data_IF_495431085292
#
_entry.id   IF_495431085292
#
_cell.length_a   1.000
_cell.length_b   1.000
_cell.length_c   1.000
_cell.angle_alpha   90.00
_cell.angle_beta   90.00
_cell.angle_gamma   90.00
#
_symmetry.space_group_name_H-M   'P 1'
#
loop_
_entity.id
_entity.type
_entity.pdbx_description
1 polymer ?
#
# COMPACT_ATOMS: atom_id res chain seq x y z
N UNK A 1 -15.72 -24.16 -11.88
CA UNK A 1 -14.72 -23.30 -11.43
C UNK A 1 -15.10 -21.90 -12.14
N UNK A 2 -15.83 -20.96 -11.68
CA UNK A 2 -15.75 -19.58 -12.64
C UNK A 2 -14.59 -19.15 -13.03
N UNK A 3 -14.29 -18.47 -14.28
CA UNK A 3 -13.24 -17.80 -14.67
C UNK A 3 -12.87 -16.58 -13.71
N UNK A 4 -14.35 -15.99 -13.91
CA UNK A 4 -13.84 -14.72 -12.55
C UNK A 4 -13.96 -15.00 -10.87
N UNK A 5 -14.10 -15.86 -10.54
CA UNK A 5 -13.76 -16.36 -9.37
C UNK A 5 -12.46 -17.12 -9.46
N UNK A 6 -11.73 -17.51 -10.38
CA UNK A 6 -10.27 -17.62 -10.18
C UNK A 6 -9.56 -16.56 -11.07
N UNK A 7 -9.98 -15.63 -11.35
CA UNK A 7 -8.87 -14.21 -11.19
C UNK A 7 -9.11 -13.59 -10.08
N UNK A 8 -10.11 -13.96 -9.30
CA UNK A 8 -10.14 -13.17 -8.03
C UNK A 8 -8.79 -13.80 -7.53
N UNK A 9 -8.93 -14.71 -7.12
CA UNK A 9 -8.05 -15.90 -6.25
C UNK A 9 -6.55 -15.33 -6.78
N UNK A 10 -6.60 -15.58 -7.89
CA UNK A 10 -4.77 -15.31 -8.75
C UNK A 10 -4.70 -13.68 -8.01
N UNK A 11 -4.85 -12.49 -8.64
CA UNK A 11 -5.17 -10.96 -7.96
C UNK A 11 -4.93 -11.93 -6.56
N UNK A 12 -5.19 -12.05 -5.23
CA UNK A 12 -5.48 -11.85 -4.00
C UNK A 12 -4.02 -13.16 -3.70
N UNK A 13 -3.79 -14.14 -4.48
CA UNK A 13 -2.58 -14.13 -4.16
C UNK A 13 -1.43 -13.73 -4.54
N UNK A 14 -1.38 -12.79 -6.27
CA UNK A 14 -0.08 -11.86 -6.45
C UNK A 14 -0.09 -10.62 -5.19
N UNK A 15 -1.44 -10.13 -4.40
CA UNK A 15 -1.66 -9.19 -3.47
C UNK A 15 -0.44 -9.78 -2.66
N UNK A 16 -0.78 -10.63 -2.05
CA UNK A 16 -0.09 -11.37 -0.77
C UNK A 16 1.41 -11.25 -1.11
N UNK A 17 1.85 -11.93 -1.89
CA UNK A 17 3.32 -12.32 -2.68
C UNK A 17 3.87 -10.77 -2.67
N UNK A 18 2.92 -9.63 -2.84
CA UNK A 18 3.38 -8.30 -3.55
C UNK A 18 3.79 -7.99 -1.83
N UNK A 19 3.05 -7.86 -0.73
CA UNK A 19 3.52 -7.34 0.42
C UNK A 19 4.73 -7.85 0.69
N UNK A 20 5.14 -8.61 0.81
CA UNK A 20 6.95 -9.19 0.72
C UNK A 20 7.87 -8.29 0.14
N UNK A 21 7.36 -7.91 -1.28
CA UNK A 21 8.31 -6.96 -2.20
C UNK A 21 8.79 -6.12 -1.20
N UNK A 22 10.16 -5.43 -1.53
CA UNK A 22 11.12 -4.41 -1.40
C UNK A 22 10.31 -3.07 -1.86
N UNK A 23 10.17 -1.95 -1.05
CA UNK A 23 9.76 -0.79 -1.73
C UNK A 23 10.11 -0.56 -3.33
N UNK A 24 11.70 -0.80 -3.63
CA UNK A 24 11.91 -0.77 -5.09
C UNK A 24 11.13 -1.19 -6.02
N UNK A 25 10.95 -2.75 -5.70
CA UNK A 25 9.91 -3.36 -6.19
C UNK A 25 8.12 -3.04 -6.26
N UNK A 26 8.26 -2.44 -4.85
CA UNK A 26 6.68 -1.84 -5.03
C UNK A 26 6.39 -1.05 -5.81
N UNK A 27 7.47 0.24 -6.16
CA UNK A 27 7.47 1.20 -7.24
C UNK A 27 7.30 0.66 -8.43
N UNK A 28 7.96 -0.20 -9.45
CA UNK A 28 8.18 -0.92 -10.29
C UNK A 28 6.92 -1.34 -10.98
N UNK A 29 6.15 -2.53 -9.69
CA UNK A 29 4.93 -2.94 -9.81
C UNK A 29 3.93 -2.44 -9.22
N UNK A 30 3.60 -0.98 -9.00
CA UNK A 30 2.55 -0.29 -8.70
C UNK A 30 0.91 -0.68 -8.59
N UNK A 31 1.01 -1.51 -9.66
CA UNK A 31 0.03 -1.94 -10.71
C UNK A 31 -0.70 -3.31 -10.02
N UNK A 32 -0.02 -3.72 -9.22
CA UNK A 32 -0.28 -4.89 -8.47
C UNK A 32 -0.90 -4.81 -7.19
N UNK A 33 -0.60 -3.39 -7.06
CA UNK A 33 -1.30 -2.98 -5.72
C UNK A 33 -2.58 -2.04 -5.80
N UNK A 34 -3.44 -2.23 -5.06
CA UNK A 34 -4.75 -1.73 -5.20
C UNK A 34 -4.79 -0.21 -4.75
N UNK A 35 -5.49 0.60 -5.67
CA UNK A 35 -5.91 1.91 -5.62
C UNK A 35 -6.54 2.33 -4.26
N UNK A 36 -6.51 3.32 -3.69
CA UNK A 36 -6.60 4.10 -2.21
C UNK A 36 -8.03 3.97 -2.72
N UNK A 37 -8.73 3.80 -1.73
CA UNK A 37 -10.50 4.10 -1.77
C UNK A 37 -11.11 4.91 -0.69
N UNK A 38 -11.90 5.69 -0.38
CA UNK A 38 -12.40 6.26 0.69
C UNK A 38 -13.49 5.60 0.97
N UNK A 39 -14.54 4.73 0.68
CA UNK A 39 -15.35 4.09 1.31
C UNK A 39 -15.12 2.85 1.87
N UNK A 40 -14.70 3.71 3.30
CA UNK A 40 -14.65 2.66 4.67
C UNK A 40 -13.40 1.68 4.75
N UNK A 41 -12.32 1.46 3.77
CA UNK A 41 -11.31 0.14 3.88
C UNK A 41 -10.74 0.34 5.13
N UNK A 42 -10.67 -0.87 5.78
CA UNK A 42 -9.81 -1.27 6.75
C UNK A 42 -8.40 -1.24 6.18
N UNK A 43 -7.87 -0.56 6.27
CA UNK A 43 -6.16 -0.40 6.13
C UNK A 43 -5.04 -0.54 7.51
N UNK A 44 -4.60 -2.00 7.21
CA UNK A 44 -3.35 -2.50 7.82
C UNK A 44 -2.16 -1.84 7.86
N UNK A 45 -1.42 -1.71 9.11
CA UNK A 45 0.00 -1.35 9.30
C UNK A 45 1.19 -2.17 8.04
N UNK A 46 1.90 -1.64 6.97
CA UNK A 46 2.39 -2.39 6.33
C UNK A 46 1.78 -2.79 5.13
N UNK A 47 0.71 -2.39 4.66
CA UNK A 47 -0.15 -2.84 3.61
C UNK A 47 0.65 -1.20 2.53
N UNK A 48 0.21 -1.85 0.88
CA UNK A 48 0.76 -0.90 0.59
C UNK A 48 -0.72 -0.57 -0.58
N UNK A 49 -0.63 0.72 -0.83
CA UNK A 49 -2.18 1.64 -1.93
C UNK A 49 -1.39 2.24 -2.61
N UNK A 50 -1.63 2.73 -3.87
CA UNK A 50 -1.87 3.33 -5.02
C UNK A 50 -2.78 4.30 -4.94
N UNK A 51 -2.25 5.83 -4.95
CA UNK A 51 -2.84 7.14 -5.03
C UNK A 51 -2.14 7.93 -6.34
N UNK A 52 -2.75 8.31 -6.95
CA UNK A 52 -2.17 9.24 -7.82
C UNK A 52 -1.14 9.16 -8.93
N UNK A 53 -0.84 7.68 -8.99
CA UNK A 53 -0.01 6.72 -9.43
C UNK A 53 1.10 6.93 -9.34
N UNK A 54 1.29 7.20 -7.54
CA UNK A 54 2.09 6.97 -6.45
C UNK A 54 2.09 5.85 -5.14
N UNK A 55 2.90 5.34 -4.89
CA UNK A 55 2.52 4.21 -3.56
C UNK A 55 2.81 4.58 -2.25
N UNK A 56 2.08 4.15 -1.67
CA UNK A 56 2.12 5.08 -0.13
C UNK A 56 1.84 3.39 0.63
N UNK A 57 2.97 3.24 2.18
CA UNK A 57 2.68 2.10 3.00
C UNK A 57 1.71 3.00 4.08
N UNK A 58 1.35 1.70 4.34
CA UNK A 58 0.23 2.15 5.88
C UNK A 58 1.20 2.34 6.76
N UNK A 59 1.40 2.86 7.51
CA UNK A 59 2.43 3.07 8.35
C UNK A 59 1.14 2.90 10.14
N UNK A 60 0.06 3.01 9.94
CA UNK A 60 -1.23 2.90 11.19
C UNK A 60 -2.08 2.00 10.81
N UNK A 61 -2.86 1.56 11.21
CA UNK A 61 -3.84 0.53 11.40
C UNK A 61 -5.34 1.69 11.28
N UNK A 62 -6.15 1.72 10.31
CA UNK A 62 -7.07 2.96 10.44
C UNK A 62 -8.18 2.30 9.34
N UNK A 63 -9.19 2.72 9.27
CA UNK A 63 -10.54 2.76 8.57
C UNK A 63 -10.43 4.41 7.53
N UNK A 64 -10.25 3.85 5.96
CA UNK A 64 -10.69 5.21 5.42
C UNK A 64 -11.57 6.23 5.27
N UNK A 65 -10.71 7.42 5.17
CA UNK A 65 -12.16 8.20 5.39
C UNK A 65 -11.93 9.22 4.13
N UNK A 66 -12.71 9.91 3.29
CA UNK A 66 -12.77 11.04 2.28
C UNK A 66 -11.45 11.82 2.37
N UNK A 67 -10.92 12.37 3.61
CA UNK A 67 -10.15 13.26 4.20
C UNK A 67 -9.02 12.78 4.60
N UNK A 68 -8.74 11.56 4.17
CA UNK A 68 -7.53 10.84 4.94
C UNK A 68 -7.13 10.59 3.71
N UNK A 69 -6.42 10.93 2.53
CA UNK A 69 -5.79 10.71 1.25
C UNK A 69 -4.31 10.59 1.89
N UNK A 70 -3.60 9.69 0.91
CA UNK A 70 -2.44 9.69 1.24
C UNK A 70 -1.44 10.30 1.34
N UNK A 71 -1.85 11.89 0.40
CA UNK A 71 -1.01 12.65 0.28
C UNK A 71 -0.86 13.62 1.16
N UNK A 72 -2.03 13.47 2.07
CA UNK A 72 -2.27 14.49 3.04
C UNK A 72 -1.98 14.32 4.36
N UNK A 73 -2.83 12.71 4.35
CA UNK A 73 -2.63 12.07 5.69
C UNK A 73 -1.44 11.24 6.00
N UNK A 74 -0.13 12.30 6.15
CA UNK A 74 1.55 11.51 5.97
C UNK A 74 1.56 11.04 7.48
N UNK A 75 0.55 10.86 8.73
CA UNK A 75 0.54 10.46 9.65
C UNK A 75 0.28 9.01 9.51
N UNK A 76 -0.90 8.48 8.73
CA UNK A 76 -1.11 6.92 8.41
C UNK A 76 -0.56 6.66 6.96
N UNK A 77 -0.16 7.38 5.83
CA UNK A 77 0.60 7.19 4.93
C UNK A 77 1.85 7.13 4.82
N UNK A 78 3.10 6.41 4.87
CA UNK A 78 4.34 6.71 4.34
C UNK A 78 4.60 6.73 2.54
N UNK A 79 4.71 7.43 2.10
CA UNK A 79 5.13 7.65 0.50
C UNK A 79 6.26 6.58 0.28
N UNK A 80 6.18 6.01 -0.58
CA UNK A 80 7.62 4.62 -0.64
C UNK A 80 7.68 5.47 -1.95
N UNK A 81 8.87 6.39 -1.57
CA UNK A 81 9.92 7.30 -2.25
C UNK A 81 11.52 5.78 -1.97
N UNK A 82 12.26 5.88 -3.08
CA UNK A 82 13.60 5.32 -3.22
C UNK A 82 14.80 6.04 -1.86
N UNK A 83 14.41 7.01 -1.18
CA UNK A 83 15.02 7.81 -0.46
C UNK A 83 14.91 6.95 0.82
N UNK A 84 13.88 6.42 1.31
CA UNK A 84 13.83 5.71 2.57
C UNK A 84 14.79 4.31 2.85
N UNK A 85 15.70 4.34 2.50
CA UNK A 85 17.30 3.41 2.99
C UNK A 85 17.94 4.00 4.59
N UNK A 86 17.33 5.12 4.79
CA UNK A 86 18.57 5.94 5.60
C UNK A 86 17.89 6.49 7.21
N UNK A 87 16.84 5.99 7.92
CA UNK A 87 16.44 6.33 9.01
C UNK A 87 16.38 5.81 9.97
N UNK A 88 16.71 4.29 9.98
CA UNK A 88 17.06 3.49 11.16
C UNK A 88 18.18 3.46 11.75
N UNK A 89 18.61 4.81 12.40
CA UNK A 89 19.83 4.82 13.37
C UNK A 89 19.71 5.85 13.86
N UNK A 90 19.05 6.31 14.91
CA UNK A 90 19.45 6.39 16.11
C UNK A 90 18.58 7.43 16.58
N UNK A 91 18.05 6.05 18.30
CA UNK A 91 17.96 6.91 19.30
C UNK A 91 18.77 5.70 20.31
N UNK A 92 19.84 6.26 20.74
CA UNK A 92 20.89 5.91 22.18
C UNK A 92 20.03 5.96 23.58
#
# INVERSE_FOLDING_TARGET
MDVVERAKELRKQIEDNAAQMSDCMAMEYKELFPEWNADGVTYKTGNRVKYDGTIYRVIQDHVSQEKWTPDAATSLFANVTILDTETITERE
#
